data_IF_822064844413
#
_entry.id   IF_822064844413
#
_cell.length_a   1.000
_cell.length_b   1.000
_cell.length_c   1.000
_cell.angle_alpha   90.00
_cell.angle_beta   90.00
_cell.angle_gamma   90.00
#
_symmetry.space_group_name_H-M   'P 1'
#
loop_
_entity.id
_entity.type
_entity.pdbx_description
1 polymer ?
#
# COMPACT_ATOMS: atom_id res chain seq x y z
N UNK A 1 -11.80 3.55 9.73
CA UNK A 1 -12.02 2.01 9.08
C UNK A 1 -10.55 1.16 8.90
N UNK A 2 -11.11 -0.18 10.05
CA UNK A 2 -9.56 -0.91 10.47
C UNK A 2 -9.43 -1.77 8.73
N UNK A 3 -8.04 -2.29 8.77
CA UNK A 3 -7.92 -2.86 7.69
C UNK A 3 -8.29 -4.04 7.69
N UNK A 4 -8.95 -4.76 8.29
CA UNK A 4 -9.54 -5.75 8.43
C UNK A 4 -10.81 -5.54 7.75
N UNK A 5 -11.26 -4.93 8.27
CA UNK A 5 -12.44 -4.20 7.84
C UNK A 5 -12.55 -3.51 6.46
N UNK A 6 -11.26 -2.91 5.91
CA UNK A 6 -11.22 -2.83 4.49
C UNK A 6 -11.26 -4.20 3.39
N UNK A 7 -10.29 -5.30 4.15
CA UNK A 7 -9.89 -6.92 3.17
C UNK A 7 -11.23 -6.99 3.30
N UNK A 8 -12.59 -6.97 4.45
CA UNK A 8 -13.53 -7.41 4.73
C UNK A 8 -14.70 -6.60 3.65
N UNK A 9 -14.95 -5.51 3.30
CA UNK A 9 -15.63 -5.16 2.37
C UNK A 9 -15.45 -5.33 1.02
N UNK A 10 -14.27 -5.66 0.31
CA UNK A 10 -14.00 -6.02 -0.71
C UNK A 10 -14.12 -7.78 -1.34
N UNK A 11 -14.49 -8.22 -0.11
CA UNK A 11 -14.91 -9.63 0.13
C UNK A 11 -16.17 -10.04 -0.06
N UNK A 12 -16.92 -8.62 0.41
CA UNK A 12 -18.56 -8.69 -0.03
C UNK A 12 -19.33 -7.82 -1.16
N UNK A 13 -18.39 -7.03 -1.80
CA UNK A 13 -18.39 -6.41 -2.59
C UNK A 13 -19.06 -7.09 -4.46
N UNK A 14 -19.21 -8.29 -4.32
CA UNK A 14 -19.77 -8.94 -5.78
C UNK A 14 -20.83 -9.53 -5.17
N UNK A 15 -22.32 -8.75 -5.40
CA UNK A 15 -23.56 -9.11 -5.02
C UNK A 15 -24.33 -8.12 -5.34
N UNK A 16 -24.63 -7.18 -5.99
CA UNK A 16 -25.51 -6.64 -6.82
C UNK A 16 -25.48 -5.94 -7.59
N UNK A 17 -25.73 -7.15 -8.93
CA UNK A 17 -26.54 -6.87 -10.35
C UNK A 17 -27.58 -6.90 -10.63
N UNK A 18 -28.77 -5.93 -10.40
CA UNK A 18 -30.19 -6.25 -10.77
C UNK A 18 -30.23 -5.80 -12.17
N UNK A 19 -30.77 -6.50 -12.70
CA UNK A 19 -31.58 -5.88 -14.29
C UNK A 19 -32.19 -7.26 -14.61
N UNK A 20 -33.35 -7.07 -14.37
CA UNK A 20 -35.11 -8.16 -15.12
C UNK A 20 -34.74 -8.20 -16.49
N UNK A 21 -34.98 -9.38 -17.17
CA UNK A 21 -34.43 -10.46 -17.35
C UNK A 21 -34.99 -10.99 -18.73
N UNK A 22 -33.97 -11.83 -19.37
CA UNK A 22 -34.15 -12.29 -21.00
C UNK A 22 -34.23 -14.03 -20.74
N UNK A 23 -35.15 -14.55 -20.70
CA UNK A 23 -34.95 -15.86 -20.79
C UNK A 23 -34.35 -16.84 -22.03
N UNK A 24 -33.60 -17.28 -22.06
CA UNK A 24 -33.04 -18.36 -22.73
C UNK A 24 -32.38 -18.97 -22.57
N UNK A 25 -32.72 -20.39 -21.86
CA UNK A 25 -31.87 -21.84 -21.10
C UNK A 25 -31.07 -21.97 -21.99
N UNK A 26 -29.91 -22.74 -21.79
CA UNK A 26 -29.13 -23.96 -22.26
C UNK A 26 -28.27 -24.24 -20.53
N UNK A 27 -28.71 -25.33 -20.40
CA UNK A 27 -27.62 -26.54 -19.21
C UNK A 27 -26.53 -26.11 -18.21
N UNK A 28 -27.47 -26.65 -17.00
CA UNK A 28 -26.44 -27.12 -15.80
C UNK A 28 -25.25 -28.07 -15.82
N UNK A 29 -24.29 -28.08 -15.36
CA UNK A 29 -23.08 -28.37 -14.68
C UNK A 29 -22.03 -28.17 -14.46
N UNK A 30 -21.78 -27.82 -13.02
CA UNK A 30 -20.54 -26.92 -12.62
C UNK A 30 -21.20 -26.00 -11.11
N UNK A 31 -21.63 -26.34 -10.32
CA UNK A 31 -21.72 -26.05 -8.53
C UNK A 31 -20.52 -25.51 -8.86
N UNK A 32 -19.47 -24.72 -8.96
CA UNK A 32 -18.28 -24.28 -8.32
C UNK A 32 -18.51 -23.66 -6.75
N UNK A 33 -18.87 -24.21 -5.70
CA UNK A 33 -19.64 -23.35 -4.45
C UNK A 33 -18.47 -22.15 -4.36
N UNK A 34 -18.46 -21.24 -4.01
CA UNK A 34 -17.91 -19.83 -3.62
C UNK A 34 -16.89 -20.35 -2.47
N UNK A 35 -16.72 -21.27 -1.84
CA UNK A 35 -15.69 -22.61 -0.69
C UNK A 35 -14.67 -22.24 -1.69
N UNK A 36 -14.61 -22.93 -3.00
CA UNK A 36 -13.50 -23.54 -3.60
C UNK A 36 -12.65 -22.50 -4.37
N UNK A 37 -13.33 -21.14 -4.13
CA UNK A 37 -12.43 -20.11 -4.45
C UNK A 37 -11.09 -20.20 -3.15
N UNK A 38 -11.40 -19.73 -2.03
CA UNK A 38 -10.41 -19.68 -1.11
C UNK A 38 -9.72 -20.83 -1.08
N UNK A 39 -10.53 -22.03 -0.82
CA UNK A 39 -9.06 -23.35 -1.02
C UNK A 39 -8.04 -22.83 -2.45
N UNK A 40 -8.26 -22.59 -3.74
CA UNK A 40 -7.24 -22.73 -4.83
C UNK A 40 -6.41 -21.53 -3.96
N UNK A 41 -6.79 -20.68 -3.48
CA UNK A 41 -5.38 -19.82 -2.91
C UNK A 41 -5.00 -20.03 -1.56
N UNK A 42 -5.11 -21.41 -1.47
CA UNK A 42 -4.42 -22.20 -0.56
C UNK A 42 -3.45 -23.63 -0.55
N UNK A 43 -3.53 -23.85 -1.87
CA UNK A 43 -2.41 -24.76 -2.76
C UNK A 43 -1.11 -23.60 -3.55
N UNK A 44 -0.21 -23.41 -2.68
CA UNK A 44 1.14 -23.57 -3.02
C UNK A 44 1.92 -22.05 -3.60
N UNK A 45 1.20 -20.89 -3.95
CA UNK A 45 1.61 -19.73 -3.25
C UNK A 45 1.46 -18.97 -2.09
N UNK A 46 2.84 -18.91 -1.62
CA UNK A 46 2.74 -17.68 0.28
C UNK A 46 1.65 -16.45 -0.66
N UNK A 47 0.85 -16.64 0.38
CA UNK A 47 -0.32 -15.17 0.35
C UNK A 47 0.16 -14.14 0.10
N UNK A 48 0.39 -13.97 -0.82
CA UNK A 48 0.82 -12.44 -1.64
C UNK A 48 0.55 -11.33 -0.52
N UNK A 49 1.48 -10.55 -0.03
CA UNK A 49 0.98 -8.82 0.98
C UNK A 49 0.41 -8.18 -0.05
N UNK A 50 -0.80 -7.58 0.32
CA UNK A 50 -1.72 -6.82 -0.66
C UNK A 50 -1.04 -5.19 -0.78
N UNK A 51 -0.94 -4.88 -2.14
CA UNK A 51 0.31 -3.96 -2.59
C UNK A 51 0.83 -3.10 -1.59
N UNK A 52 -0.09 -2.37 -0.96
CA UNK A 52 -0.03 -1.59 0.03
C UNK A 52 0.83 -1.71 1.07
N UNK A 53 1.04 -2.84 1.24
CA UNK A 53 1.72 -3.08 2.14
C UNK A 53 3.32 -4.11 1.82
N UNK A 54 3.49 -3.92 0.63
CA UNK A 54 4.43 -4.63 -0.66
C UNK A 54 5.13 -3.14 -0.64
N UNK A 55 4.42 -2.14 -0.73
CA UNK A 55 4.87 -0.64 -1.03
C UNK A 55 5.41 0.09 0.27
N UNK A 56 4.52 -0.11 1.09
CA UNK A 56 5.00 0.28 2.22
C UNK A 56 6.57 -0.40 2.91
N UNK A 57 7.02 -2.01 2.62
CA UNK A 57 7.97 -1.95 2.86
C UNK A 57 9.21 -2.26 1.91
N UNK A 58 8.70 -1.90 0.99
CA UNK A 58 9.71 -1.41 -1.17
C UNK A 58 10.29 -0.16 0.00
N UNK A 59 9.76 0.71 0.35
CA UNK A 59 10.15 1.85 1.28
C UNK A 59 11.10 1.79 2.27
N UNK A 60 11.41 0.76 3.13
CA UNK A 60 12.22 0.51 4.29
C UNK A 60 13.08 -0.42 3.35
N UNK A 61 13.01 -0.72 2.21
CA UNK A 61 14.31 -1.48 1.40
C UNK A 61 15.03 -0.36 1.20
N UNK A 62 14.44 0.94 0.39
CA UNK A 62 15.04 2.04 -0.57
C UNK A 62 16.10 2.29 0.57
N UNK A 63 15.59 2.33 2.50
CA UNK A 63 16.05 3.10 3.44
C UNK A 63 17.12 2.58 3.54
N UNK A 64 17.29 0.62 3.51
CA UNK A 64 18.29 0.00 3.83
C UNK A 64 19.44 0.06 2.72
N UNK A 65 19.08 0.49 1.00
CA UNK A 65 20.27 1.09 0.47
C UNK A 65 20.59 2.99 0.15
N UNK A 66 20.39 2.91 1.22
CA UNK A 66 20.99 4.35 1.66
C UNK A 66 20.14 5.75 1.07
N UNK A 67 18.85 5.66 0.73
CA UNK A 67 18.08 6.46 0.34
C UNK A 67 17.02 6.74 1.96
N UNK A 68 17.94 6.68 2.81
CA UNK A 68 17.15 7.39 4.52
C UNK A 68 16.37 8.80 4.26
N UNK A 69 16.33 9.31 3.34
CA UNK A 69 15.53 11.34 3.08
C UNK A 69 14.44 10.67 2.43
N UNK A 70 13.93 9.36 2.20
CA UNK A 70 12.48 9.17 1.62
C UNK A 70 11.83 8.64 2.79
N UNK A 71 10.49 9.89 2.56
CA UNK A 71 9.09 9.65 3.06
C UNK A 71 7.89 8.92 2.62
N UNK A 72 7.49 8.52 2.97
CA UNK A 72 6.03 7.72 2.77
C UNK A 72 5.01 8.48 3.27
N UNK A 73 4.37 9.14 2.91
CA UNK A 73 2.88 9.51 3.54
C UNK A 73 1.10 9.01 2.71
N UNK A 74 0.77 8.10 4.01
CA UNK A 74 -0.28 7.43 3.28
C UNK A 74 -1.59 7.31 4.22
N UNK A 75 -2.53 7.28 3.15
CA UNK A 75 -3.90 7.62 3.77
C UNK A 75 -5.01 6.66 3.04
N UNK A 76 -6.40 6.63 3.45
CA UNK A 76 -7.22 6.24 2.65
C UNK A 76 -8.17 7.37 2.35
N UNK A 77 -8.62 6.99 1.11
CA UNK A 77 -10.00 7.73 0.21
C UNK A 77 -10.84 7.89 1.13
N UNK A 78 -11.89 9.36 0.89
CA UNK A 78 -12.93 9.27 1.53
C UNK A 78 -14.03 8.27 1.64
N UNK A 79 -13.88 7.08 0.61
CA UNK A 79 -15.09 5.76 0.47
C UNK A 79 -14.22 4.86 1.09
N UNK A 80 -13.05 4.71 1.37
CA UNK A 80 -11.86 4.21 1.94
C UNK A 80 -11.97 3.02 0.79
N UNK A 81 -12.35 3.36 -0.57
CA UNK A 81 -11.84 2.25 -1.43
C UNK A 81 -10.48 2.08 -2.19
N UNK A 82 -9.40 3.24 -1.99
CA UNK A 82 -8.37 3.04 -2.65
C UNK A 82 -7.50 3.47 -0.89
N UNK A 83 -6.47 3.11 -1.14
CA UNK A 83 -5.21 3.59 -0.07
C UNK A 83 -4.13 4.67 -1.18
N UNK A 84 -4.30 6.02 -0.68
CA UNK A 84 -3.38 6.86 -1.10
C UNK A 84 -2.18 6.92 -0.80
N UNK A 85 -1.20 7.51 -2.08
CA UNK A 85 0.16 7.64 -0.95
C UNK A 85 1.10 8.65 -1.45
N UNK A 86 2.00 9.13 -1.04
CA UNK A 86 2.54 9.94 -1.46
C UNK A 86 4.03 9.47 -1.17
N UNK A 87 5.42 9.68 -1.98
CA UNK A 87 6.59 9.37 -1.54
C UNK A 87 7.44 10.35 -2.36
N UNK A 88 8.10 10.96 -1.09
CA UNK A 88 8.92 12.51 -1.17
C UNK A 88 10.12 12.10 -0.62
N UNK A 89 10.82 13.64 -0.77
CA UNK A 89 12.28 13.52 -0.27
C UNK A 89 12.03 14.33 0.88
N UNK A 90 12.31 13.82 2.26
CA UNK A 90 12.62 14.97 3.32
C UNK A 90 12.78 16.00 3.15
N UNK A 91 12.40 17.38 3.44
CA UNK A 91 12.79 18.83 3.27
C UNK A 91 13.80 19.08 4.07
N UNK A 92 14.40 20.34 3.82
CA UNK A 92 16.11 20.72 4.35
C UNK A 92 16.30 20.05 5.99
N UNK A 93 14.71 20.48 6.37
CA UNK A 93 14.67 20.26 8.09
C UNK A 93 14.51 18.95 8.90
N UNK A 94 14.72 18.05 8.01
CA UNK A 94 13.81 17.07 7.92
C UNK A 94 12.44 16.87 8.07
N UNK A 95 11.75 18.23 7.21
CA UNK A 95 10.51 18.06 7.18
C UNK A 95 9.64 17.25 6.34
N UNK A 96 8.32 16.80 6.76
CA UNK A 96 7.37 16.17 5.77
C UNK A 96 5.59 16.19 6.30
N UNK A 97 4.71 15.89 5.92
CA UNK A 97 4.97 15.72 4.11
C UNK A 97 5.05 16.95 4.07
N UNK A 98 5.41 17.37 2.11
CA UNK A 98 5.21 19.00 1.55
C UNK A 98 7.25 18.94 1.11
N UNK A 99 7.81 17.54 1.49
CA UNK A 99 8.42 17.86 0.19
C UNK A 99 9.05 17.91 -1.07
N UNK A 100 9.78 17.77 -1.65
CA UNK A 100 9.73 17.08 -3.41
C UNK A 100 9.07 15.72 -3.29
N UNK A 101 7.76 15.54 -3.64
CA UNK A 101 7.06 14.71 -4.19
C UNK A 101 7.94 13.94 -5.25
N UNK A 102 7.76 12.65 -5.32
CA UNK A 102 8.47 11.61 -6.70
C UNK A 102 7.12 11.16 -7.09
N UNK A 103 5.86 10.73 -6.07
CA UNK A 103 5.15 10.15 -6.74
C UNK A 103 3.75 10.31 -6.12
N UNK A 104 2.41 10.68 -6.54
CA UNK A 104 1.69 10.62 -5.53
C UNK A 104 0.47 9.76 -6.60
N UNK A 105 -0.08 9.13 -5.41
CA UNK A 105 -1.02 8.46 -6.55
C UNK A 105 -2.10 7.22 -5.30
N UNK A 106 -2.82 6.59 -5.64
CA UNK A 106 -3.69 5.63 -5.25
C UNK A 106 -4.10 4.31 -5.44
N UNK A 107 -4.20 3.32 -5.17
CA UNK A 107 -4.19 1.99 -5.46
C UNK A 107 -5.18 1.14 -4.36
N UNK A 108 -6.18 0.21 -5.31
CA UNK A 108 -6.83 -1.02 -4.60
C UNK A 108 -5.63 -1.76 -3.92
N UNK A 109 -6.11 -2.91 -3.15
CA UNK A 109 -5.32 -4.32 -2.67
C UNK A 109 -4.99 -4.76 -3.57
N UNK A 110 -5.50 -5.04 -5.32
CA UNK A 110 -5.43 -5.72 -5.99
C UNK A 110 -4.78 -4.78 -6.97
N UNK A 111 -3.73 -4.55 -7.52
CA UNK A 111 -3.48 -3.41 -8.78
C UNK A 111 -2.07 -3.82 -9.43
N UNK A 112 -2.26 -3.19 -10.05
CA UNK A 112 -1.22 -2.26 -10.18
C UNK A 112 -0.27 -0.84 -10.19
N UNK A 113 1.10 -0.46 -10.18
CA UNK A 113 1.34 0.76 -9.87
C UNK A 113 1.70 0.81 -11.37
N UNK A 114 2.45 2.24 -12.13
CA UNK A 114 2.88 2.39 -13.63
C UNK A 114 3.87 2.14 -13.63
N UNK A 115 4.89 2.02 -12.45
CA UNK A 115 6.51 1.84 -11.92
C UNK A 115 6.93 0.35 -11.72
N UNK A 116 5.32 -0.40 -11.76
CA UNK A 116 6.04 -1.89 -11.25
C UNK A 116 4.89 -2.96 -11.73
N UNK A 117 5.22 -4.39 -12.09
CA UNK A 117 4.34 -5.80 -11.80
C UNK A 117 3.07 -5.93 -10.38
N UNK A 118 2.38 -6.13 -11.01
CA UNK A 118 1.18 -6.29 -10.01
C UNK A 118 1.43 -7.57 -8.83
N UNK A 119 2.52 -8.23 -8.90
CA UNK A 119 3.15 -9.46 -8.16
C UNK A 119 4.39 -8.96 -7.68
N UNK A 120 5.34 -8.05 -7.70
CA UNK A 120 6.55 -7.79 -7.25
C UNK A 120 6.86 -7.81 -5.59
N UNK A 121 7.67 -8.73 -5.62
CA UNK A 121 8.00 -8.60 -4.05
C UNK A 121 8.56 -7.18 -3.70
N UNK A 122 8.81 -6.46 -2.27
CA UNK A 122 9.55 -5.36 -1.94
C UNK A 122 10.77 -5.30 -2.50
N UNK A 123 11.73 -5.86 -2.98
CA UNK A 123 13.28 -5.98 -2.75
C UNK A 123 12.90 -5.37 -4.80
N UNK A 124 12.34 -6.59 -5.35
CA UNK A 124 11.97 -6.15 -6.94
C UNK A 124 10.90 -4.49 -7.18
N UNK A 125 9.83 -4.52 -6.33
CA UNK A 125 9.83 -2.99 -6.05
C UNK A 125 10.63 -1.84 -6.06
N UNK A 126 11.42 -1.95 -4.95
CA UNK A 126 12.45 -1.08 -4.77
C UNK A 126 13.30 -0.65 -6.48
N UNK A 127 13.73 -1.96 -6.96
CA UNK A 127 14.35 -2.14 -8.10
C UNK A 127 13.95 -1.55 -9.18
N UNK A 128 12.56 -1.34 -9.23
CA UNK A 128 12.08 -1.24 -10.11
C UNK A 128 11.49 0.15 -10.29
N UNK A 129 11.31 0.65 -8.70
CA UNK A 129 10.97 2.50 -8.31
C UNK A 129 12.05 3.26 -8.59
N UNK A 130 13.56 2.18 -8.25
CA UNK A 130 14.82 3.02 -8.62
C UNK A 130 15.52 3.17 -10.28
N UNK A 131 14.71 2.51 -11.09
CA UNK A 131 15.07 2.74 -12.55
C UNK A 131 14.08 3.74 -12.97
N UNK A 132 13.04 3.81 -12.50
CA UNK A 132 11.68 4.51 -12.72
C UNK A 132 12.07 5.94 -12.71
N UNK A 133 12.41 6.10 -11.24
CA UNK A 133 12.70 7.40 -10.56
C UNK A 133 14.04 8.01 -9.99
N UNK A 134 14.99 7.20 -10.93
CA UNK A 134 16.32 7.45 -10.47
C UNK A 134 16.93 8.82 -10.11
N UNK A 135 16.63 9.40 -10.78
CA UNK A 135 16.56 10.98 -10.44
C UNK A 135 16.18 11.78 -9.64
N UNK A 136 14.91 11.66 -9.43
CA UNK A 136 14.36 11.87 -8.92
C UNK A 136 14.56 11.44 -7.10
N UNK A 137 15.16 10.33 -6.79
CA UNK A 137 15.56 9.87 -5.75
C UNK A 137 16.88 10.01 -5.53
N UNK A 138 17.88 10.45 -6.29
CA UNK A 138 19.28 11.07 -5.72
C UNK A 138 19.50 11.68 -4.68
N UNK A 139 18.32 13.30 -4.30
CA UNK A 139 18.25 13.86 -3.56
C UNK A 139 18.02 13.10 -1.59
N UNK A 140 17.58 12.21 -2.18
CA UNK A 140 16.95 11.23 -0.81
C UNK A 140 18.34 10.54 0.13
N UNK A 141 19.47 10.32 -0.88
CA UNK A 141 20.72 10.19 -0.50
C UNK A 141 21.26 10.81 0.21
N UNK A 142 21.07 10.64 1.53
CA UNK A 142 21.46 11.43 2.60
C UNK A 142 21.71 10.32 4.13
N UNK A 143 22.74 11.08 5.12
CA UNK A 143 23.38 10.49 6.15
C UNK A 143 21.72 11.01 7.33
N UNK A 144 20.59 10.92 6.96
CA UNK A 144 19.05 11.27 7.66
C UNK A 144 18.48 10.37 8.07
N UNK A 145 18.99 9.15 9.51
CA UNK A 145 18.63 7.95 9.50
C UNK A 145 17.22 8.13 10.61
N UNK A 146 17.01 9.65 11.15
CA UNK A 146 15.74 8.92 12.02
C UNK A 146 14.67 9.00 12.21
N UNK A 147 14.01 9.37 10.60
CA UNK A 147 12.88 9.28 9.68
C UNK A 147 12.85 6.94 9.59
N UNK A 148 13.55 7.06 8.71
CA UNK A 148 14.20 5.64 8.19
C UNK A 148 13.83 4.74 9.80
N UNK A 149 14.90 5.50 10.48
CA UNK A 149 14.96 4.05 12.05
C UNK A 149 13.26 4.23 12.76
N UNK A 150 12.57 5.37 12.76
CA UNK A 150 10.97 5.30 12.91
C UNK A 150 10.17 4.76 12.10
N UNK A 151 10.35 4.92 11.08
CA UNK A 151 9.87 4.30 10.47
C UNK A 151 9.66 2.72 9.82
N UNK A 152 10.86 2.19 9.94
CA UNK A 152 11.21 0.52 10.08
C UNK A 152 10.59 0.06 11.66
N UNK A 153 11.14 1.06 12.50
CA UNK A 153 10.72 0.22 13.76
C UNK A 153 8.67 0.05 13.74
N UNK A 154 8.25 1.17 13.46
CA UNK A 154 6.72 0.70 13.11
C UNK A 154 6.21 -0.31 12.12
N UNK A 155 7.20 -0.41 10.69
CA UNK A 155 6.53 -1.31 9.90
C UNK A 155 7.03 -3.17 10.35
N UNK A 156 7.97 -3.14 11.56
CA UNK A 156 8.22 -4.46 11.84
C UNK A 156 6.94 -4.59 13.03
N UNK A 157 5.95 -3.70 13.62
CA UNK A 157 4.64 -4.04 14.63
C UNK A 157 3.61 -4.13 13.59
N UNK A 158 3.64 -4.59 11.94
CA UNK A 158 2.57 -4.74 11.14
C UNK A 158 2.73 -5.95 10.41
N UNK A 159 1.96 -7.01 10.71
CA UNK A 159 1.37 -7.95 9.84
C UNK A 159 1.75 -8.02 8.22
N UNK A 160 2.11 -9.29 7.90
CA UNK A 160 2.41 -9.71 6.29
C UNK A 160 1.75 -8.25 5.51
N UNK A 161 0.10 -8.86 5.71
CA UNK A 161 -1.08 -7.81 5.13
C UNK A 161 -1.14 -6.10 5.84
N UNK A 162 -1.04 -5.92 6.37
CA UNK A 162 -0.58 -4.80 7.32
C UNK A 162 0.16 -3.50 6.17
N UNK A 163 -0.66 -2.56 6.46
CA UNK A 163 0.13 -1.22 6.39
C UNK A 163 -0.09 0.30 6.76
N UNK A 164 0.79 1.27 6.73
CA UNK A 164 0.53 2.54 7.48
C UNK A 164 -0.77 3.29 6.59
N UNK A 165 -1.67 4.19 7.62
CA UNK A 165 -2.59 4.35 7.33
C UNK A 165 -2.57 5.76 8.16
N UNK A 166 -2.03 6.95 7.60
CA UNK A 166 -2.17 7.97 8.66
C UNK A 166 -3.20 8.81 8.33
N UNK A 167 -3.95 9.04 7.82
CA UNK A 167 -5.23 10.44 7.80
C UNK A 167 -5.98 9.19 6.76
N UNK A 168 -7.41 9.65 7.25
CA UNK A 168 -8.63 9.22 6.60
C UNK A 168 -9.77 10.06 6.76
N UNK A 169 -10.56 9.83 6.34
CA UNK A 169 -11.72 10.91 6.56
C UNK A 169 -12.50 10.41 8.29
N UNK A 170 -12.28 9.36 8.31
CA UNK A 170 -12.85 9.04 9.47
C UNK A 170 -11.36 8.41 10.82
N UNK A 171 -11.46 7.49 11.86
CA UNK A 171 -10.46 7.04 12.72
C UNK A 171 -9.23 6.56 11.49
N UNK A 172 -8.08 6.72 11.75
CA UNK A 172 -7.40 6.47 10.75
C UNK A 172 -6.45 5.63 11.50
N UNK A 173 -6.08 4.12 11.52
CA UNK A 173 -5.42 2.87 12.55
C UNK A 173 -4.01 3.71 12.49
N UNK A 174 -3.41 3.98 12.04
CA UNK A 174 -1.82 4.73 12.03
C UNK A 174 -1.60 6.30 12.20
N UNK A 175 -2.98 7.01 12.91
CA UNK A 175 -2.86 8.60 12.71
C UNK A 175 -1.89 8.81 14.06
N UNK A 176 -1.92 8.21 15.12
CA UNK A 176 -0.99 7.88 16.53
C UNK A 176 0.69 8.70 16.12
N UNK A 177 0.91 7.57 15.07
CA UNK A 177 2.47 7.63 14.55
C UNK A 177 2.83 9.12 14.26
N UNK A 178 2.02 10.08 13.50
CA UNK A 178 2.54 10.99 13.19
C UNK A 178 2.78 12.30 14.49
N UNK A 179 2.67 11.51 15.41
CA UNK A 179 2.96 12.51 16.95
C UNK A 179 3.99 12.72 16.81
N UNK A 180 4.65 11.26 16.74
CA UNK A 180 5.93 10.84 17.47
C UNK A 180 7.07 10.84 15.89
N UNK A 181 6.53 11.26 15.13
CA UNK A 181 7.41 11.47 13.57
C UNK A 181 8.57 12.20 13.62
N UNK A 182 9.85 12.10 13.16
CA UNK A 182 10.40 12.98 13.15
C UNK A 182 9.99 13.71 12.31
N UNK A 183 10.13 15.10 12.00
CA UNK A 183 10.03 16.01 11.48
C UNK A 183 8.76 16.19 10.72
N UNK A 184 7.40 15.34 11.03
CA UNK A 184 6.71 15.41 10.43
C UNK A 184 5.97 16.94 11.00
N UNK A 185 4.95 18.02 9.97
CA UNK A 185 4.32 18.71 10.33
C UNK A 185 2.94 19.16 9.61
N UNK A 186 2.18 18.25 10.11
CA UNK A 186 0.99 18.26 9.32
C UNK A 186 -0.02 18.10 10.43
#
# INVERSE_FOLDING_TARGET
MSVRRWLAHLGRSRGAGSRRPVEASVDRRGDGRPDEWLARTESGAVAQAVLPARISRMVARLHTRGYAALYLHAGMSPAGTCWRYEIGVLGANGAWPGGAAIVTDSVGPVGSVAWSRVAAEPTTLAADFERTYGSALRPARADVTAYADWYARHLAELDAHEFPIFFADGPAPHAHWLAEAPGYRG
#
